data_IF_877718617767
#
_entry.id   IF_877718617767
#
_cell.length_a   1.000
_cell.length_b   1.000
_cell.length_c   1.000
_cell.angle_alpha   90.00
_cell.angle_beta   90.00
_cell.angle_gamma   90.00
#
_symmetry.space_group_name_H-M   'P 1'
#
loop_
_entity.id
_entity.type
_entity.pdbx_description
1 polymer ?
#
# COMPACT_ATOMS: atom_id res chain seq x y z
N UNK A 1 10.78 20.34 22.96
CA UNK A 1 12.02 20.18 21.86
C UNK A 1 11.91 20.70 20.07
N UNK A 2 12.33 20.84 19.65
CA UNK A 2 12.32 21.32 18.02
C UNK A 2 12.48 19.61 17.27
N UNK A 3 11.47 19.23 16.67
CA UNK A 3 11.69 18.41 16.23
C UNK A 3 11.23 18.23 14.44
N UNK A 4 11.95 17.36 13.47
CA UNK A 4 12.16 17.41 12.00
C UNK A 4 11.62 16.04 11.94
N UNK A 5 9.98 16.10 11.07
CA UNK A 5 10.00 15.04 10.46
C UNK A 5 10.01 15.06 8.39
N UNK A 6 10.79 14.40 7.74
CA UNK A 6 11.09 14.36 6.55
C UNK A 6 9.53 13.26 6.08
N UNK A 7 9.05 13.67 5.37
CA UNK A 7 7.96 13.35 4.43
C UNK A 7 6.59 13.17 5.09
N UNK A 8 5.70 13.78 3.94
CA UNK A 8 4.69 14.33 4.78
C UNK A 8 3.15 12.76 4.26
N UNK A 9 3.98 11.40 4.19
CA UNK A 9 3.07 10.50 3.78
C UNK A 9 2.03 10.09 5.31
N UNK A 10 1.15 9.02 5.53
CA UNK A 10 0.05 8.78 6.46
C UNK A 10 1.53 8.62 7.77
N UNK A 11 2.82 7.95 7.57
CA UNK A 11 3.07 7.77 8.95
C UNK A 11 3.82 9.15 9.09
N UNK A 12 4.50 9.96 8.29
CA UNK A 12 5.04 11.44 8.44
C UNK A 12 3.50 12.25 9.45
N UNK A 13 2.39 12.26 8.74
CA UNK A 13 1.59 13.16 9.29
C UNK A 13 1.00 12.64 10.22
N UNK A 14 0.76 11.17 10.65
CA UNK A 14 0.15 10.65 12.18
C UNK A 14 1.42 11.21 13.24
N UNK A 15 2.83 10.96 13.00
CA UNK A 15 4.05 11.41 14.06
C UNK A 15 3.76 12.49 14.49
N UNK A 16 3.67 13.46 12.78
CA UNK A 16 4.16 14.56 13.58
C UNK A 16 2.79 15.64 13.84
N UNK A 17 1.88 14.57 13.35
CA UNK A 17 0.36 15.17 14.80
C UNK A 17 0.42 14.94 16.16
N UNK A 18 0.92 13.78 16.26
CA UNK A 18 1.36 13.00 17.93
C UNK A 18 2.28 13.51 18.56
N UNK A 19 3.54 14.57 17.83
CA UNK A 19 4.41 14.99 18.27
C UNK A 19 4.35 16.62 18.73
N UNK A 20 3.19 17.16 18.15
CA UNK A 20 3.04 18.49 17.96
C UNK A 20 2.14 18.92 19.55
N UNK A 21 1.71 18.53 20.09
CA UNK A 21 1.08 18.46 21.63
C UNK A 21 1.94 18.93 22.40
N UNK A 22 3.55 18.54 22.55
CA UNK A 22 4.20 18.79 23.42
C UNK A 22 5.58 19.00 22.67
N UNK A 23 6.07 19.61 21.27
CA UNK A 23 7.06 19.98 20.74
C UNK A 23 6.79 20.63 19.57
N UNK A 24 7.98 21.01 19.53
CA UNK A 24 7.95 22.27 18.31
C UNK A 24 8.26 21.35 16.79
N UNK A 25 7.05 21.06 15.55
CA UNK A 25 7.55 20.80 14.93
C UNK A 25 8.07 21.22 13.30
N UNK A 26 8.52 20.57 12.82
CA UNK A 26 8.84 21.24 11.43
C UNK A 26 8.51 19.66 10.59
N UNK A 27 7.42 19.78 9.46
CA UNK A 27 6.97 18.84 8.86
C UNK A 27 7.66 18.75 7.32
N UNK A 28 8.92 18.33 6.24
CA UNK A 28 9.24 18.96 5.51
C UNK A 28 8.62 17.26 4.49
N UNK A 29 8.21 18.47 3.43
CA UNK A 29 7.65 17.31 2.01
C UNK A 29 8.42 17.40 0.72
N UNK A 30 8.84 17.15 0.16
CA UNK A 30 9.48 17.30 -1.04
C UNK A 30 8.37 17.65 -2.78
N UNK A 31 7.21 16.84 -2.16
CA UNK A 31 5.97 17.87 -3.62
C UNK A 31 5.35 18.80 -2.91
N UNK A 32 4.51 19.51 -3.73
CA UNK A 32 3.68 20.63 -3.67
C UNK A 32 2.38 20.38 -2.71
N UNK A 33 2.03 19.03 -2.17
CA UNK A 33 1.15 18.39 -1.70
C UNK A 33 1.21 17.77 -0.77
N UNK A 34 0.26 17.42 0.47
CA UNK A 34 0.90 16.79 1.40
C UNK A 34 0.13 15.58 0.91
N UNK A 35 0.45 14.17 1.84
CA UNK A 35 -0.38 12.61 1.89
C UNK A 35 0.17 11.48 1.21
N UNK A 36 1.24 12.17 0.52
CA UNK A 36 2.23 10.98 -0.25
C UNK A 36 1.38 10.12 -1.46
N UNK A 37 1.18 8.86 -0.87
CA UNK A 37 0.19 7.64 -1.91
C UNK A 37 -1.16 8.37 -1.29
N UNK A 38 -1.61 9.40 -0.05
CA UNK A 38 -2.96 9.36 -0.19
C UNK A 38 -3.11 10.93 -1.25
N UNK A 39 -3.49 10.41 -2.44
CA UNK A 39 -3.70 11.31 -3.72
C UNK A 39 -5.35 11.44 -3.68
N UNK A 40 -5.95 12.54 -4.02
CA UNK A 40 -7.62 12.58 -4.71
C UNK A 40 -7.30 13.62 -5.25
N UNK A 41 -7.81 13.61 -6.71
CA UNK A 41 -7.61 14.68 -7.79
C UNK A 41 -9.30 14.89 -7.97
N UNK A 42 -9.76 16.37 -7.98
CA UNK A 42 -10.76 16.95 -8.46
C UNK A 42 -11.01 16.81 -10.25
N UNK A 43 -11.70 15.74 -10.38
CA UNK A 43 -12.59 15.83 -11.82
C UNK A 43 -13.71 16.43 -11.86
N UNK A 44 -14.01 17.43 -12.77
CA UNK A 44 -15.05 18.01 -13.41
C UNK A 44 -15.84 17.54 -14.28
N UNK A 45 -16.78 16.89 -14.16
CA UNK A 45 -18.10 16.65 -15.20
C UNK A 45 -19.40 16.29 -14.56
N UNK A 46 -19.96 16.66 -16.06
CA UNK A 46 -21.26 16.83 -16.01
C UNK A 46 -22.20 18.03 -15.29
N UNK A 47 -20.96 19.22 -14.63
CA UNK A 47 -21.14 20.28 -13.79
C UNK A 47 -21.18 20.01 -12.55
N UNK A 48 -21.12 18.97 -11.96
CA UNK A 48 -20.27 18.27 -10.29
C UNK A 48 -19.10 18.30 -10.54
N UNK A 49 -18.20 18.22 -9.40
CA UNK A 49 -16.48 18.26 -9.24
C UNK A 49 -17.09 16.58 -8.60
N UNK A 50 -15.94 15.71 -8.66
CA UNK A 50 -15.75 14.54 -8.63
C UNK A 50 -14.49 14.19 -7.47
N UNK A 51 -14.61 13.77 -6.55
CA UNK A 51 -13.18 13.55 -5.89
C UNK A 51 -12.53 12.26 -6.15
N UNK A 52 -11.62 12.14 -7.10
CA UNK A 52 -11.03 10.54 -7.42
C UNK A 52 -9.67 10.41 -6.93
N UNK A 53 -10.17 8.92 -5.80
CA UNK A 53 -8.61 8.71 -5.37
C UNK A 53 -7.66 8.15 -6.47
N UNK A 54 -6.80 8.02 -6.04
CA UNK A 54 -5.57 7.54 -7.41
C UNK A 54 -4.43 6.73 -6.71
N UNK A 55 -4.47 6.80 -5.29
CA UNK A 55 -3.43 6.27 -4.27
C UNK A 55 -4.25 4.63 -3.63
N UNK A 56 -3.91 5.78 -2.22
CA UNK A 56 -4.88 5.09 -1.24
C UNK A 56 -6.43 5.39 -1.46
N UNK A 57 -6.74 4.13 -1.50
CA UNK A 57 -8.41 4.28 -1.61
C UNK A 57 -9.63 3.61 -0.63
N UNK A 58 -9.07 2.07 -0.25
CA UNK A 58 -10.28 1.39 1.00
C UNK A 58 -8.88 0.90 1.98
N UNK A 59 -10.00 0.33 3.37
CA UNK A 59 -9.53 0.10 4.08
C UNK A 59 -10.87 -1.06 4.72
N UNK A 60 -10.13 -1.70 5.91
CA UNK A 60 -11.55 -2.63 6.50
C UNK A 60 -11.40 -2.33 7.91
N UNK A 61 -12.40 -3.31 8.60
CA UNK A 61 -12.58 -3.40 9.78
C UNK A 61 -11.47 -4.48 10.76
N UNK A 62 -11.02 -5.11 9.75
CA UNK A 62 -10.30 -6.37 10.55
C UNK A 62 -8.48 -5.82 10.77
N UNK A 63 -8.14 -5.24 9.61
CA UNK A 63 -6.83 -5.26 9.12
C UNK A 63 -6.55 -3.39 9.34
N UNK A 64 -7.02 -2.65 10.09
CA UNK A 64 -6.72 -0.98 9.71
C UNK A 64 -7.10 -0.55 11.68
N UNK A 65 -7.17 -1.30 12.35
CA UNK A 65 -7.74 -0.57 13.60
C UNK A 65 -6.50 0.49 14.08
N UNK A 66 -5.52 0.67 13.90
CA UNK A 66 -5.24 1.96 14.22
C UNK A 66 -5.36 2.86 13.06
N UNK A 67 -5.68 2.83 12.06
CA UNK A 67 -5.93 4.00 11.18
C UNK A 67 -7.69 4.38 11.38
N UNK A 68 -8.34 3.10 11.66
CA UNK A 68 -9.81 3.43 11.86
C UNK A 68 -9.56 4.72 13.49
N UNK A 69 -9.11 4.16 14.18
CA UNK A 69 -8.97 4.77 15.55
C UNK A 69 -8.67 6.46 15.46
N UNK A 70 -7.53 6.55 14.30
CA UNK A 70 -7.28 7.81 13.92
C UNK A 70 -8.42 8.55 12.51
N UNK A 71 -8.77 8.22 12.36
CA UNK A 71 -10.32 8.46 11.56
C UNK A 71 -11.52 8.85 12.32
N UNK A 72 -11.82 7.96 13.49
CA UNK A 72 -12.38 7.64 15.03
C UNK A 72 -12.14 10.00 15.22
N UNK A 73 -10.62 9.50 15.85
CA UNK A 73 -10.50 10.73 16.56
C UNK A 73 -10.64 12.00 15.79
N UNK A 74 -10.68 12.01 14.72
CA UNK A 74 -10.10 13.36 13.83
C UNK A 74 -12.08 13.22 13.43
N UNK A 75 -12.83 12.88 13.82
CA UNK A 75 -14.03 13.28 13.22
C UNK A 75 -14.18 12.92 11.78
N UNK A 76 -13.46 11.94 10.85
CA UNK A 76 -13.72 11.83 9.38
C UNK A 76 -14.32 10.86 9.35
N UNK A 77 -15.60 11.37 8.41
CA UNK A 77 -16.63 10.08 8.12
C UNK A 77 -15.75 9.14 7.04
N UNK A 78 -16.29 7.81 7.03
CA UNK A 78 -16.30 6.58 5.78
C UNK A 78 -17.72 6.10 5.33
N UNK A 79 -17.56 5.44 4.75
CA UNK A 79 -18.89 4.78 3.74
C UNK A 79 -18.18 3.37 3.19
N UNK A 80 -19.13 2.26 3.29
CA UNK A 80 -19.13 1.36 2.69
C UNK A 80 -18.34 0.95 1.37
N UNK A 81 -17.40 0.30 0.86
CA UNK A 81 -16.50 -0.01 -0.23
C UNK A 81 -17.03 -1.35 -0.81
N UNK A 82 -17.18 -1.92 -2.16
CA UNK A 82 -17.22 -2.72 -2.52
C UNK A 82 -15.69 -3.61 -3.11
N UNK A 83 -15.10 -4.65 -2.43
CA UNK A 83 -13.95 -5.14 -2.60
C UNK A 83 -14.18 -6.07 -3.67
N UNK A 84 -13.70 -6.14 -4.92
CA UNK A 84 -14.10 -7.71 -5.77
C UNK A 84 -12.84 -7.36 -6.05
N UNK A 85 -12.55 -8.90 -6.94
CA UNK A 85 -11.15 -9.31 -8.49
C UNK A 85 -12.13 -9.49 -9.34
N UNK A 86 -11.60 -9.51 -10.52
CA UNK A 86 -11.55 -10.43 -11.57
C UNK A 86 -10.05 -10.29 -12.38
N UNK A 87 -10.23 -11.12 -13.41
CA UNK A 87 -8.99 -11.43 -13.93
C UNK A 87 -9.55 -11.64 -15.47
N UNK A 88 -8.56 -10.69 -16.81
CA UNK A 88 -9.04 -10.71 -18.02
C UNK A 88 -7.53 -11.28 -18.80
N UNK A 89 -7.64 -12.45 -18.90
CA UNK A 89 -6.47 -12.87 -19.37
C UNK A 89 -6.02 -12.87 -21.71
N UNK A 90 -5.30 -11.96 -22.12
CA UNK A 90 -5.51 -11.99 -23.23
C UNK A 90 -4.70 -12.98 -23.87
N UNK A 91 -4.14 -13.85 -23.47
CA UNK A 91 -3.80 -15.00 -24.09
C UNK A 91 -4.57 -16.24 -24.68
N UNK A 92 -5.50 -16.27 -23.47
CA UNK A 92 -6.30 -17.70 -23.37
C UNK A 92 -7.87 -16.85 -23.75
N UNK A 93 -7.97 -15.91 -23.44
CA UNK A 93 -9.41 -15.01 -23.53
C UNK A 93 -10.54 -15.41 -22.33
N UNK A 94 -9.88 -16.11 -20.86
CA UNK A 94 -10.69 -16.18 -19.61
C UNK A 94 -10.73 -14.84 -19.28
N UNK A 95 -11.91 -14.67 -18.70
CA UNK A 95 -12.31 -13.47 -18.04
C UNK A 95 -12.94 -13.93 -16.92
N UNK A 96 -13.10 -13.76 -16.06
CA UNK A 96 -13.79 -14.16 -14.64
C UNK A 96 -13.53 -13.35 -13.49
N UNK A 97 -14.98 -13.06 -12.65
CA UNK A 97 -14.99 -12.45 -11.44
C UNK A 97 -15.20 -13.22 -10.35
N UNK A 98 -14.48 -13.48 -8.99
CA UNK A 98 -14.15 -14.44 -7.88
C UNK A 98 -15.88 -14.48 -6.70
N UNK A 99 -16.79 -13.26 -7.06
CA UNK A 99 -17.41 -12.93 -6.25
C UNK A 99 -18.81 -13.38 -6.10
N UNK A 100 -19.34 -14.15 -7.13
CA UNK A 100 -20.01 -14.91 -6.80
C UNK A 100 -20.42 -16.25 -8.06
N UNK A 101 -20.83 -16.97 -7.90
CA UNK A 101 -21.00 -18.29 -8.95
C UNK A 101 -21.26 -17.72 -10.06
N UNK A 102 -22.52 -16.95 -10.36
CA UNK A 102 -22.95 -16.04 -11.76
C UNK A 102 -21.63 -15.39 -12.17
N UNK A 103 -20.70 -15.13 -11.31
CA UNK A 103 -19.57 -13.98 -12.10
C UNK A 103 -18.21 -15.22 -12.12
N UNK A 104 -18.21 -15.70 -11.53
CA UNK A 104 -17.30 -16.98 -11.61
C UNK A 104 -17.26 -17.50 -12.85
N UNK A 105 -18.60 -17.77 -13.21
CA UNK A 105 -18.75 -18.45 -14.38
C UNK A 105 -19.69 -17.43 -15.61
N UNK A 106 -18.91 -16.04 -15.72
CA UNK A 106 -19.34 -15.11 -16.71
C UNK A 106 -19.25 -15.34 -18.13
N UNK A 107 -18.19 -16.64 -18.38
CA UNK A 107 -18.10 -17.17 -19.65
C UNK A 107 -18.75 -18.90 -19.24
N UNK A 108 -20.26 -19.00 -19.89
CA UNK A 108 -20.79 -20.65 -19.23
C UNK A 108 -20.12 -21.41 -19.85
N UNK A 109 -19.21 -21.33 -20.91
CA UNK A 109 -18.12 -22.58 -21.38
C UNK A 109 -16.84 -22.99 -20.08
N UNK A 110 -16.61 -21.85 -18.99
CA UNK A 110 -16.18 -22.94 -18.26
C UNK A 110 -16.66 -23.26 -16.95
N UNK A 111 -17.99 -23.89 -16.94
CA UNK A 111 -18.51 -25.03 -16.49
C UNK A 111 -18.52 -26.34 -16.76
N UNK A 112 -17.90 -25.73 -18.07
CA UNK A 112 -17.51 -27.64 -18.49
C UNK A 112 -15.60 -27.62 -19.04
N UNK A 113 -14.84 -27.01 -18.79
CA UNK A 113 -13.77 -26.37 -18.38
C UNK A 113 -12.94 -27.03 -17.55
N UNK A 114 -12.08 -28.29 -17.84
CA UNK A 114 -11.42 -29.05 -16.77
C UNK A 114 -10.62 -28.06 -16.05
N UNK A 115 -9.64 -27.57 -16.67
CA UNK A 115 -8.63 -26.34 -16.49
C UNK A 115 -8.94 -25.66 -15.37
N UNK A 116 -10.12 -24.87 -15.57
CA UNK A 116 -10.92 -24.13 -14.92
C UNK A 116 -11.10 -24.30 -13.36
N UNK A 117 -12.00 -25.63 -13.61
CA UNK A 117 -12.59 -26.03 -12.53
C UNK A 117 -11.64 -26.58 -12.09
N UNK A 118 -10.73 -27.11 -12.39
CA UNK A 118 -9.07 -27.52 -11.51
C UNK A 118 -8.65 -26.66 -10.70
N UNK A 119 -8.72 -25.35 -11.34
CA UNK A 119 -8.31 -24.38 -11.11
C UNK A 119 -9.01 -23.73 -9.43
N UNK A 120 -10.49 -23.84 -9.79
CA UNK A 120 -11.05 -23.59 -8.79
C UNK A 120 -10.82 -24.93 -7.56
N UNK A 121 -10.92 -26.01 -7.51
CA UNK A 121 -10.49 -26.93 -6.29
C UNK A 121 -9.33 -26.46 -6.02
N UNK A 122 -8.33 -26.13 -6.94
CA UNK A 122 -6.79 -25.48 -6.19
C UNK A 122 -7.13 -24.25 -5.65
N UNK A 123 -7.77 -23.39 -5.98
CA UNK A 123 -8.25 -22.34 -5.05
C UNK A 123 -8.78 -22.84 -3.28
N UNK A 124 -9.48 -23.81 -3.25
CA UNK A 124 -10.48 -24.10 -2.07
C UNK A 124 -9.56 -25.30 -1.19
N UNK A 125 -8.42 -25.73 -2.03
CA UNK A 125 -7.17 -26.72 -1.43
C UNK A 125 -6.63 -25.63 -0.80
N UNK A 126 -5.98 -24.29 -1.79
CA UNK A 126 -4.86 -23.51 -1.26
C UNK A 126 -5.32 -22.99 0.25
N UNK A 127 -6.96 -22.07 -0.14
CA UNK A 127 -7.19 -21.75 1.49
C UNK A 127 -7.94 -22.84 2.86
N UNK A 128 -7.86 -24.11 2.84
CA UNK A 128 -8.10 -24.84 3.38
C UNK A 128 -6.78 -25.11 3.97
N UNK A 129 -5.52 -25.27 3.11
CA UNK A 129 -4.16 -25.75 3.93
C UNK A 129 -2.73 -25.25 3.76
N UNK A 130 -2.76 -23.66 3.27
CA UNK A 130 -2.17 -22.78 3.80
C UNK A 130 -2.28 -22.05 4.72
N UNK A 131 -2.83 -22.35 5.79
CA UNK A 131 -3.21 -21.96 6.94
C UNK A 131 -2.12 -22.46 7.89
N UNK A 132 -1.59 -23.97 7.29
CA UNK A 132 -0.59 -24.47 8.33
C UNK A 132 0.82 -24.23 8.20
N UNK A 133 1.32 -23.25 7.37
CA UNK A 133 2.07 -22.49 6.94
C UNK A 133 2.95 -21.45 8.43
N UNK A 134 1.15 -20.95 8.54
CA UNK A 134 1.22 -19.91 10.08
C UNK A 134 1.62 -20.69 10.98
N UNK A 135 1.58 -21.93 11.37
CA UNK A 135 2.05 -22.74 12.80
C UNK A 135 3.72 -22.57 12.59
N UNK A 136 4.35 -22.25 11.72
CA UNK A 136 5.73 -22.38 11.70
C UNK A 136 6.56 -21.35 11.78
N UNK A 137 7.54 -20.89 12.01
CA UNK A 137 8.54 -20.18 11.74
C UNK A 137 9.14 -19.85 10.83
N UNK A 138 9.20 -20.94 9.80
CA UNK A 138 10.28 -20.89 8.92
C UNK A 138 9.21 -19.98 7.59
N UNK A 139 10.37 -18.54 7.84
CA UNK A 139 10.20 -17.46 6.35
C UNK A 139 11.40 -18.00 5.20
N UNK A 140 11.88 -19.26 4.96
CA UNK A 140 12.77 -19.38 4.17
C UNK A 140 12.19 -19.79 2.93
N UNK A 141 11.08 -20.75 3.10
CA UNK A 141 10.23 -21.30 2.52
C UNK A 141 9.53 -20.19 1.19
N UNK A 142 9.70 -20.55 -0.26
CA UNK A 142 9.10 -19.15 -0.66
C UNK A 142 7.71 -20.01 -1.87
N UNK A 143 7.10 -18.76 -2.01
CA UNK A 143 5.41 -19.25 -2.33
C UNK A 143 5.88 -20.33 -3.69
N UNK A 144 6.93 -20.53 -4.67
CA UNK A 144 6.74 -20.50 -5.94
C UNK A 144 7.34 -22.30 -5.20
N UNK A 145 8.33 -22.45 -4.03
CA UNK A 145 8.74 -23.56 -3.59
C UNK A 145 7.00 -24.62 -2.96
N UNK A 146 6.73 -24.01 -2.02
CA UNK A 146 5.54 -23.76 -1.78
C UNK A 146 4.42 -24.56 -2.83
N UNK A 147 3.90 -23.78 -3.67
CA UNK A 147 2.91 -24.27 -4.54
C UNK A 147 3.68 -25.01 -5.66
N UNK A 148 4.79 -25.40 -5.92
CA UNK A 148 5.66 -26.32 -6.51
C UNK A 148 5.31 -27.41 -5.98
N UNK A 149 5.38 -27.87 -4.65
CA UNK A 149 5.53 -29.36 -3.37
C UNK A 149 3.93 -29.46 -3.37
N UNK A 150 3.22 -28.44 -3.21
CA UNK A 150 1.95 -29.10 -3.32
C UNK A 150 1.30 -29.35 -4.09
N UNK A 151 2.04 -29.50 -5.46
CA UNK A 151 1.76 -30.26 -6.84
C UNK A 151 0.02 -29.22 -7.63
N UNK A 152 -0.05 -27.83 -7.22
CA UNK A 152 -0.52 -26.65 -7.86
C UNK A 152 -0.74 -26.64 -9.35
N UNK A 153 -2.22 -26.31 -9.69
CA UNK A 153 -1.98 -26.40 -11.08
C UNK A 153 -1.57 -25.12 -11.95
N UNK A 154 -0.52 -25.45 -13.11
CA UNK A 154 -0.59 -24.06 -13.55
C UNK A 154 -1.21 -22.82 -13.99
N UNK A 155 -2.95 -23.55 -13.94
CA UNK A 155 -3.81 -22.76 -14.45
C UNK A 155 -4.08 -21.98 -12.81
N UNK A 156 -4.00 -22.50 -11.99
CA UNK A 156 -3.87 -22.04 -10.37
C UNK A 156 -2.96 -21.08 -10.08
N UNK A 157 -2.10 -20.88 -10.36
CA UNK A 157 -0.51 -20.31 -10.38
C UNK A 157 -0.65 -18.87 -11.28
N UNK A 158 -0.95 -19.14 -12.64
CA UNK A 158 -0.74 -17.84 -13.35
C UNK A 158 -2.40 -17.62 -13.42
N UNK A 159 -3.25 -17.70 -13.29
CA UNK A 159 -4.68 -17.11 -13.28
C UNK A 159 -5.21 -16.27 -11.60
N UNK A 160 -4.58 -17.50 -10.69
CA UNK A 160 -5.86 -16.90 -9.29
C UNK A 160 -3.90 -16.07 -8.61
N UNK A 161 -3.42 -16.67 -8.20
CA UNK A 161 -2.69 -16.88 -6.81
C UNK A 161 -1.43 -15.86 -7.12
N UNK A 162 -0.64 -15.74 -8.72
CA UNK A 162 0.17 -14.58 -9.25
C UNK A 162 -0.70 -13.64 -9.10
N UNK A 163 -1.40 -13.18 -10.10
CA UNK A 163 -2.48 -12.01 -10.68
C UNK A 163 -3.02 -11.72 -8.93
N UNK A 164 -3.58 -12.18 -8.03
CA UNK A 164 -3.29 -11.69 -6.99
C UNK A 164 -2.66 -11.06 -6.06
N UNK A 165 -1.81 -11.75 -5.53
CA UNK A 165 0.01 -10.88 -5.06
C UNK A 165 0.26 -10.36 -5.92
N UNK A 166 0.76 -10.18 -7.65
CA UNK A 166 0.66 -8.86 -7.80
C UNK A 166 -0.43 -7.68 -7.89
N UNK A 167 -1.61 -7.72 -7.77
CA UNK A 167 -2.66 -6.49 -7.95
C UNK A 167 -2.36 -6.13 -6.98
N UNK A 168 -1.94 -6.73 -5.58
CA UNK A 168 -2.26 -6.43 -3.99
C UNK A 168 -0.92 -5.22 -3.88
N UNK A 169 0.60 -5.76 -3.99
CA UNK A 169 1.74 -5.38 -4.58
C UNK A 169 2.58 -4.72 -5.57
N UNK A 170 2.10 -5.00 -6.21
CA UNK A 170 2.54 -4.55 -7.98
C UNK A 170 3.92 -5.29 -7.86
N UNK A 171 4.00 -6.01 -7.66
CA UNK A 171 5.52 -6.68 -7.85
C UNK A 171 4.67 -7.90 -9.17
N UNK A 172 6.97 -7.73 -9.67
CA UNK A 172 6.66 -8.72 -11.51
C UNK A 172 6.34 -10.16 -11.01
N UNK A 173 6.32 -11.02 -11.56
CA UNK A 173 5.87 -12.37 -11.73
C UNK A 173 6.82 -13.83 -10.92
N UNK A 174 8.36 -13.30 -11.46
CA UNK A 174 9.07 -13.55 -10.68
C UNK A 174 9.15 -13.34 -9.24
N UNK A 175 9.54 -12.12 -9.27
CA UNK A 175 9.19 -11.50 -7.38
C UNK A 175 8.02 -12.15 -7.03
N UNK A 176 7.14 -12.30 -7.30
CA UNK A 176 6.20 -12.73 -6.61
C UNK A 176 5.99 -14.42 -5.68
N UNK A 177 6.79 -15.41 -6.53
CA UNK A 177 7.13 -16.59 -6.69
C UNK A 177 7.95 -16.75 -5.90
N UNK A 178 9.17 -15.81 -5.58
CA UNK A 178 10.19 -15.43 -4.49
C UNK A 178 9.76 -14.82 -3.00
N UNK A 179 8.87 -14.44 -3.28
CA UNK A 179 7.94 -14.38 -1.44
C UNK A 179 8.10 -15.08 -0.96
N UNK A 180 8.47 -15.20 0.66
CA UNK A 180 7.98 -15.55 1.45
C UNK A 180 6.81 -16.33 1.41
N UNK A 181 6.16 -17.82 1.29
CA UNK A 181 5.25 -18.20 1.37
C UNK A 181 4.07 -17.82 2.40
N UNK A 182 5.24 -18.08 3.78
CA UNK A 182 4.32 -18.00 5.37
C UNK A 182 3.64 -16.29 4.89
N UNK A 183 4.77 -15.26 4.81
CA UNK A 183 4.01 -13.76 4.63
C UNK A 183 2.81 -13.46 3.74
N UNK A 184 3.20 -14.56 2.64
CA UNK A 184 2.16 -14.03 1.54
C UNK A 184 0.84 -14.36 2.11
N UNK A 185 0.85 -16.11 2.45
CA UNK A 185 -0.83 -16.79 3.21
C UNK A 185 -0.66 -15.89 4.78
N UNK A 186 -0.15 -15.07 5.88
CA UNK A 186 -0.47 -14.77 6.81
C UNK A 186 -1.38 -13.27 6.36
N UNK A 187 -0.72 -12.75 5.22
CA UNK A 187 -1.70 -11.05 5.06
C UNK A 187 -2.88 -12.16 3.69
N UNK A 188 -3.17 -13.05 3.29
CA UNK A 188 -4.12 -13.60 2.89
C UNK A 188 -5.28 -13.77 3.66
N UNK A 189 -4.84 -14.69 4.62
CA UNK A 189 -5.14 -14.86 5.75
C UNK A 189 -5.96 -13.72 6.87
N UNK A 190 -5.07 -13.23 7.08
CA UNK A 190 -5.58 -11.42 7.84
C UNK A 190 -6.72 -10.55 7.08
N UNK A 191 -6.37 -11.06 5.79
CA UNK A 191 -7.69 -9.69 5.30
C UNK A 191 -8.74 -10.73 4.42
N UNK A 192 -8.91 -12.25 5.29
CA UNK A 192 -9.98 -12.73 4.22
C UNK A 192 -10.06 -13.14 2.98
N UNK A 193 -8.76 -13.20 2.51
CA UNK A 193 -8.74 -13.84 1.43
C UNK A 193 -8.56 -15.17 1.47
N UNK A 194 -8.42 -15.95 2.44
CA UNK A 194 -9.04 -17.79 2.34
C UNK A 194 -9.93 -18.05 2.73
N UNK A 195 -11.30 -17.22 2.93
CA UNK A 195 -11.86 -17.48 3.06
C UNK A 195 -13.41 -17.01 1.87
N UNK A 196 -14.22 -17.83 1.98
CA UNK A 196 -15.20 -17.76 1.04
C UNK A 196 -16.45 -16.99 2.00
N UNK A 197 -16.79 -17.26 2.92
CA UNK A 197 -18.17 -16.64 3.76
C UNK A 197 -17.76 -15.71 4.81
N UNK A 198 -16.27 -15.88 5.58
CA UNK A 198 -15.96 -14.54 6.32
C UNK A 198 -14.84 -13.55 5.87
N UNK A 199 -15.37 -12.37 5.61
CA UNK A 199 -14.88 -11.31 5.04
C UNK A 199 -14.81 -10.15 5.51
N UNK A 200 -13.60 -9.31 5.68
CA UNK A 200 -14.01 -8.10 6.31
C UNK A 200 -14.63 -6.93 5.67
N UNK A 201 -15.20 -6.23 6.25
CA UNK A 201 -16.24 -4.85 5.39
C UNK A 201 -15.00 -3.99 4.87
N UNK A 202 -15.26 -3.58 3.96
CA UNK A 202 -14.03 -2.70 2.95
C UNK A 202 -14.99 -1.89 3.47
N UNK A 203 -14.07 -0.75 3.37
CA UNK A 203 -14.66 1.27 3.53
C UNK A 203 -13.70 1.76 2.50
N UNK A 204 -14.38 3.12 2.40
CA UNK A 204 -13.33 4.17 1.84
C UNK A 204 -13.94 5.84 2.51
N UNK A 205 -12.79 5.92 2.57
CA UNK A 205 -13.08 8.02 3.04
C UNK A 205 -14.08 9.03 2.25
N UNK A 206 -15.09 9.12 3.18
CA UNK A 206 -15.89 9.86 2.51
C UNK A 206 -15.70 10.99 1.98
N UNK A 207 -15.87 11.73 0.22
CA UNK A 207 -15.42 12.56 -0.09
C UNK A 207 -13.40 12.68 -0.65
N UNK A 208 -13.50 11.34 -0.63
CA UNK A 208 -11.91 10.98 -1.12
C UNK A 208 -10.89 10.94 0.43
N UNK A 209 -9.57 10.53 0.03
CA UNK A 209 -8.48 10.09 1.25
C UNK A 209 -8.17 11.15 1.28
N UNK A 210 -7.84 12.62 0.83
CA UNK A 210 -7.52 13.37 1.01
C UNK A 210 -8.28 14.45 2.46
N UNK A 211 -9.39 14.09 2.65
CA UNK A 211 -10.09 14.63 3.86
C UNK A 211 -9.43 14.19 5.20
N UNK A 212 -8.80 12.88 5.49
CA UNK A 212 -8.00 12.96 6.92
C UNK A 212 -6.84 13.56 6.62
N UNK A 213 -5.97 13.33 5.60
CA UNK A 213 -5.12 14.61 5.41
C UNK A 213 -5.30 15.76 5.77
N UNK A 214 -6.09 16.73 5.54
CA UNK A 214 -6.83 17.80 6.05
C UNK A 214 -7.06 18.12 7.07
N UNK A 215 -7.72 16.96 7.63
CA UNK A 215 -8.32 17.06 9.16
C UNK A 215 -7.09 16.50 10.15
N UNK A 216 -5.92 15.83 9.90
CA UNK A 216 -4.93 15.65 10.40
C UNK A 216 -4.08 17.11 10.49
N UNK A 217 -4.15 17.81 9.71
CA UNK A 217 -3.45 18.84 9.30
C UNK A 217 -3.95 20.29 10.46
N UNK A 218 -5.27 20.47 10.55
CA UNK A 218 -5.94 21.10 11.18
C UNK A 218 -5.86 20.58 12.52
N UNK A 219 -5.79 19.40 12.98
CA UNK A 219 -5.86 19.28 14.43
C UNK A 219 -4.19 19.10 14.65
N UNK A 220 -3.01 19.50 14.17
CA UNK A 220 -1.64 19.18 14.40
C UNK A 220 -1.07 20.84 14.30
N UNK A 221 -0.24 21.18 15.77
CA UNK A 221 0.05 22.51 15.44
C UNK A 221 2.30 22.11 14.68
N UNK A 222 1.88 22.26 13.50
CA UNK A 222 3.19 21.92 12.93
C UNK A 222 3.89 23.00 11.88
N UNK A 223 4.99 23.30 11.80
CA UNK A 223 5.48 24.39 10.59
C UNK A 223 5.76 23.16 9.29
N UNK A 224 4.60 23.47 8.45
CA UNK A 224 4.38 22.17 7.30
C UNK A 224 5.37 23.07 6.30
N UNK A 225 6.09 22.24 5.61
CA UNK A 225 6.93 22.98 4.47
C UNK A 225 6.56 22.07 3.30
N UNK A 226 6.09 22.40 2.49
CA UNK A 226 5.48 21.85 1.06
C UNK A 226 6.51 22.07 0.04
N UNK A 227 6.95 21.48 -1.42
CA UNK A 227 8.37 21.86 -2.17
C UNK A 227 9.36 21.95 -1.36
N UNK A 228 9.73 21.69 -0.27
CA UNK A 228 10.98 21.85 0.53
C UNK A 228 11.34 20.09 0.46
N UNK A 229 12.45 19.69 -0.72
CA UNK A 229 13.07 18.51 -0.61
C UNK A 229 13.76 18.53 0.23
N UNK A 230 14.45 17.89 1.66
CA UNK A 230 15.81 17.77 2.40
C UNK A 230 16.76 16.98 1.42
N UNK A 231 17.88 17.42 1.04
CA UNK A 231 19.19 17.28 0.76
C UNK A 231 19.65 16.38 1.76
N UNK A 232 20.11 16.63 2.81
CA UNK A 232 20.97 15.90 3.61
C UNK A 232 20.73 15.69 5.35
N UNK A 233 21.18 15.17 6.34
CA UNK A 233 21.26 14.91 7.42
C UNK A 233 22.29 14.68 8.52
N UNK A 234 22.40 15.74 8.68
CA UNK A 234 24.22 15.46 9.89
C UNK A 234 23.36 15.44 10.99
N UNK A 235 23.89 13.87 11.45
CA UNK A 235 23.60 13.98 13.14
C UNK A 235 24.93 13.79 13.99
N UNK A 236 24.61 15.20 14.82
CA UNK A 236 25.83 15.87 16.25
C UNK A 236 25.60 15.24 17.39
N UNK A 237 26.49 15.28 18.11
CA UNK A 237 26.09 14.79 19.88
C UNK A 237 25.08 15.36 20.42
N UNK A 238 24.78 16.71 19.88
CA UNK A 238 23.98 17.77 20.65
C UNK A 238 22.78 17.84 20.02
N UNK A 239 22.51 17.34 18.59
CA UNK A 239 20.92 17.28 17.69
C UNK A 239 21.40 16.72 16.24
N UNK A 240 20.47 17.60 15.36
CA UNK A 240 20.43 17.39 14.06
C UNK A 240 20.42 18.48 13.12
N UNK A 241 21.20 18.30 12.23
CA UNK A 241 20.91 19.56 11.75
C UNK A 241 20.77 19.19 9.52
N UNK A 242 19.15 19.22 9.07
CA UNK A 242 18.83 19.17 8.35
C UNK A 242 18.91 20.21 7.58
N UNK A 243 19.40 20.03 6.15
CA UNK A 243 19.76 20.87 4.81
C UNK A 243 18.68 20.41 3.35
N UNK A 244 18.09 21.85 3.40
CA UNK A 244 16.95 21.42 2.09
C UNK A 244 17.95 21.88 0.75
N UNK A 245 17.34 21.18 -0.77
CA UNK A 245 18.20 21.06 -1.73
C UNK A 245 18.22 23.24 -2.15
N UNK A 246 17.46 23.54 -1.62
CA UNK A 246 17.70 25.29 -1.54
C UNK A 246 19.26 25.25 -0.94
N UNK A 247 19.25 24.65 0.12
CA UNK A 247 20.51 25.15 0.86
C UNK A 247 20.33 25.50 2.29
N UNK A 248 19.26 26.06 2.58
CA UNK A 248 18.58 26.30 3.58
C UNK A 248 19.62 25.65 5.19
N UNK A 249 19.74 25.50 6.07
CA UNK A 249 20.10 24.85 6.99
C UNK A 249 19.76 24.95 8.56
N UNK A 250 19.13 23.62 9.02
CA UNK A 250 18.11 24.41 10.18
C UNK A 250 18.64 23.31 11.40
N UNK A 251 18.76 23.46 12.55
CA UNK A 251 18.70 22.66 13.81
C UNK A 251 17.90 22.03 14.34
N UNK A 252 17.73 20.96 14.57
CA UNK A 252 16.20 19.93 15.65
C UNK A 252 17.52 19.02 16.72
N UNK A 253 16.65 19.12 17.70
CA UNK A 253 16.81 17.85 18.58
C UNK A 253 17.15 16.59 18.20
N UNK A 254 15.63 16.11 17.87
CA UNK A 254 15.92 14.78 16.84
C UNK A 254 14.91 15.28 15.38
N UNK A 255 15.03 13.39 14.84
CA UNK A 255 14.59 13.66 13.35
C UNK A 255 13.98 12.30 13.35
N UNK A 256 12.35 12.62 12.77
CA UNK A 256 11.92 11.52 12.18
C UNK A 256 12.00 11.38 10.42
N UNK A 257 11.97 10.25 10.12
CA UNK A 257 12.20 9.82 8.47
C UNK A 257 11.39 9.15 8.40
N UNK A 258 10.16 10.14 7.53
CA UNK A 258 8.92 9.27 7.14
C UNK A 258 8.52 8.74 5.63
N UNK A 259 9.71 8.75 5.10
CA UNK A 259 10.31 8.78 3.56
C UNK A 259 9.91 6.99 3.27
N UNK A 260 10.55 6.54 1.82
CA UNK A 260 11.20 5.02 1.82
C UNK A 260 12.40 5.50 2.48
N UNK A 261 12.47 3.96 2.85
CA UNK A 261 13.46 3.31 3.18
C UNK A 261 14.79 3.81 2.41
N UNK A 262 15.04 3.60 1.27
CA UNK A 262 16.23 4.16 0.53
C UNK A 262 16.27 5.51 -0.09
N UNK A 263 15.61 6.58 0.10
CA UNK A 263 15.51 8.09 0.39
C UNK A 263 15.72 8.26 1.96
N UNK A 264 15.47 7.48 2.72
CA UNK A 264 15.76 7.75 4.63
C UNK A 264 17.20 7.79 4.06
N UNK A 265 17.81 6.19 3.60
CA UNK A 265 19.21 6.19 3.43
C UNK A 265 19.83 7.69 3.22
N UNK A 266 19.52 7.51 2.10
CA UNK A 266 20.09 8.89 0.83
C UNK A 266 20.29 10.21 1.23
N UNK A 267 19.75 10.60 2.39
CA UNK A 267 19.34 11.72 3.44
C UNK A 267 20.37 11.63 4.07
N UNK A 268 20.69 10.75 4.93
CA UNK A 268 21.63 10.11 5.55
C UNK A 268 23.39 10.60 5.51
N UNK A 269 23.91 12.00 5.26
CA UNK A 269 25.25 11.85 5.77
C UNK A 269 26.35 10.64 5.99
N UNK A 270 26.31 10.24 7.38
CA UNK A 270 26.84 9.34 7.91
C UNK A 270 25.67 8.36 8.29
N UNK A 271 25.47 7.37 7.38
CA UNK A 271 24.44 6.15 8.42
C UNK A 271 25.67 5.13 8.90
N UNK A 272 24.81 4.69 9.66
CA UNK A 272 25.76 3.50 10.68
C UNK A 272 25.59 2.48 9.62
N UNK A 273 26.62 1.28 10.21
CA UNK A 273 26.71 0.13 9.62
C UNK A 273 25.12 -0.73 9.01
N UNK A 274 24.34 -0.91 10.31
CA UNK A 274 23.14 -1.22 10.45
C UNK A 274 21.83 -0.42 10.08
N UNK A 275 22.11 0.59 9.57
CA UNK A 275 20.80 1.51 8.60
C UNK A 275 21.69 1.13 7.34
N UNK A 276 22.95 0.54 6.78
CA UNK A 276 23.14 0.90 5.67
C UNK A 276 22.36 -1.06 5.22
N UNK A 277 22.58 -1.24 6.02
CA UNK A 277 22.12 -2.86 6.25
C UNK A 277 20.59 -3.23 6.04
N UNK A 278 19.84 -2.42 7.03
CA UNK A 278 18.22 -2.82 7.03
C UNK A 278 17.73 -2.10 6.18
N UNK A 279 18.12 -0.58 6.13
CA UNK A 279 17.32 0.32 5.02
C UNK A 279 17.43 0.07 3.60
N UNK A 280 18.87 -0.58 2.93
CA UNK A 280 18.78 -1.13 1.73
C UNK A 280 18.40 -2.68 1.37
N UNK A 281 17.28 -3.43 2.65
CA UNK A 281 16.84 -4.41 2.41
C UNK A 281 15.62 -4.41 1.67
N UNK A 282 14.76 -3.29 1.55
CA UNK A 282 13.83 -2.56 0.25
C UNK A 282 14.13 -2.14 -0.71
N UNK A 283 13.81 -2.92 -1.45
CA UNK A 283 13.58 -2.67 -2.99
C UNK A 283 12.35 -2.02 -3.30
N UNK A 284 12.39 -0.77 -4.16
CA UNK A 284 11.02 -0.24 -4.80
C UNK A 284 10.73 -0.91 -5.64
N UNK A 285 9.59 -1.03 -6.75
CA UNK A 285 9.08 -1.23 -7.77
C UNK A 285 8.39 0.46 -8.20
N UNK A 286 8.68 1.22 -9.68
CA UNK A 286 7.64 2.30 -10.00
C UNK A 286 6.85 1.92 -10.47
N UNK A 287 5.72 2.65 -10.57
CA UNK A 287 4.02 2.23 -11.13
C UNK A 287 4.12 3.20 -12.14
N UNK A 288 3.30 3.35 -13.00
CA UNK A 288 2.95 4.58 -13.86
C UNK A 288 1.44 4.50 -13.57
N UNK A 289 0.55 5.16 -12.59
CA UNK A 289 -0.62 5.66 -12.37
C UNK A 289 -1.42 6.21 -13.39
N UNK A 290 -2.49 6.26 -13.80
CA UNK A 290 -3.18 6.50 -15.11
C UNK A 290 -4.71 6.75 -14.54
N UNK A 291 -4.96 7.88 -14.24
CA UNK A 291 -6.62 8.38 -14.01
C UNK A 291 -7.44 8.62 -15.83
N UNK A 292 -8.36 7.84 -15.84
CA UNK A 292 -9.35 8.13 -17.29
C UNK A 292 -10.18 7.82 -17.08
N UNK A 293 -11.15 7.53 -18.35
CA UNK A 293 -12.23 7.29 -18.39
C UNK A 293 -12.71 6.63 -19.43
N UNK A 294 -11.50 5.44 -20.33
CA UNK A 294 -11.66 4.55 -21.24
C UNK A 294 -12.21 3.44 -21.32
N UNK A 295 -13.08 3.10 -20.45
CA UNK A 295 -13.76 1.71 -20.19
C UNK A 295 -13.47 0.14 -21.18
N UNK A 296 -12.69 0.80 -22.29
CA UNK A 296 -12.27 -0.58 -23.10
C UNK A 296 -11.34 -1.54 -22.75
N UNK A 297 -10.45 -1.21 -21.65
CA UNK A 297 -9.77 -1.85 -20.74
C UNK A 297 -10.56 -2.82 -19.43
N UNK A 298 -11.45 -2.41 -19.32
CA UNK A 298 -12.32 -3.49 -17.98
C UNK A 298 -12.91 -4.83 -19.47
N UNK A 299 -13.21 -6.00 -18.60
CA UNK A 299 -13.41 -7.17 -19.12
C UNK A 299 -14.64 -7.00 -19.58
N UNK A 300 -14.40 -7.62 -21.39
CA UNK A 300 -15.79 -7.25 -22.10
C UNK A 300 -16.92 -7.93 -21.68
N UNK A 301 -17.18 -8.78 -20.96
CA UNK A 301 -17.93 -9.77 -19.67
C UNK A 301 -18.48 -8.33 -19.06
N UNK A 302 -19.56 -7.88 -18.67
CA UNK A 302 -20.11 -7.18 -18.02
C UNK A 302 -20.22 -7.98 -16.83
N UNK A 303 -20.37 -9.21 -16.60
CA UNK A 303 -20.63 -10.33 -15.09
C UNK A 303 -18.81 -10.44 -14.76
N UNK A 304 -18.21 -10.07 -15.46
CA UNK A 304 -17.06 -10.41 -15.44
C UNK A 304 -16.36 -8.88 -14.58
N UNK A 305 -16.99 -8.22 -14.82
CA UNK A 305 -16.43 -6.73 -14.00
C UNK A 305 -16.33 -6.49 -13.17
N UNK A 306 -15.06 -5.96 -12.03
CA UNK A 306 -15.20 -5.49 -10.44
C UNK A 306 -14.35 -4.35 -10.36
N UNK A 307 -14.18 -4.59 -8.87
CA UNK A 307 -13.63 -3.19 -8.35
C UNK A 307 -12.18 -3.16 -8.79
N UNK A 308 -11.45 -4.27 -8.46
CA UNK A 308 -10.26 -4.67 -9.78
C UNK A 308 -10.30 -5.39 -10.57
N UNK A 309 -9.82 -5.06 -11.73
CA UNK A 309 -9.55 -5.55 -12.65
C UNK A 309 -7.98 -5.79 -13.51
N UNK A 310 -7.69 -6.69 -12.88
CA UNK A 310 -6.39 -7.39 -13.47
C UNK A 310 -6.26 -8.11 -14.70
N UNK A 311 -4.98 -7.35 -15.43
CA UNK A 311 -4.96 -7.62 -17.09
C UNK A 311 -3.70 -8.43 -16.87
N UNK A 312 -4.26 -10.09 -17.03
CA UNK A 312 -3.04 -10.63 -18.06
C UNK A 312 -2.67 -10.37 -19.55
N UNK A 313 -2.00 -9.37 -19.76
CA UNK A 313 -1.23 -9.06 -20.77
C UNK A 313 -0.60 -10.39 -21.55
N UNK A 314 -0.82 -10.33 -23.00
CA UNK A 314 -0.32 -11.20 -23.66
C UNK A 314 1.38 -11.65 -23.71
N UNK A 315 2.37 -10.84 -23.53
CA UNK A 315 3.87 -10.71 -22.80
C UNK A 315 3.57 -10.91 -21.52
N UNK A 316 4.56 -11.95 -20.61
CA UNK A 316 4.22 -12.28 -19.47
C UNK A 316 5.06 -11.34 -18.47
N UNK A 317 6.31 -10.98 -19.57
CA UNK A 317 7.27 -9.82 -19.17
C UNK A 317 6.94 -8.50 -18.59
N UNK A 318 5.85 -7.93 -19.40
CA UNK A 318 5.16 -6.75 -19.06
C UNK A 318 4.49 -6.26 -17.74
N UNK A 319 4.78 -5.57 -17.04
CA UNK A 319 4.50 -4.77 -15.83
C UNK A 319 3.17 -5.36 -15.65
N UNK A 320 2.46 -5.04 -14.41
CA UNK A 320 1.38 -5.44 -13.30
C UNK A 320 0.63 -4.55 -13.83
N UNK A 321 -0.72 -4.83 -14.75
CA UNK A 321 -1.87 -4.21 -15.34
C UNK A 321 -2.87 -4.89 -14.72
N UNK A 322 -3.12 -3.30 -13.91
CA UNK A 322 -4.44 -3.52 -13.48
C UNK A 322 -5.68 -1.96 -13.41
N UNK A 323 -6.41 -1.99 -13.75
CA UNK A 323 -7.62 -1.28 -13.90
C UNK A 323 -8.57 -1.49 -12.42
N UNK A 324 -8.77 -0.08 -11.85
CA UNK A 324 -9.70 0.01 -10.91
C UNK A 324 -10.69 0.84 -11.19
N UNK A 325 -11.57 0.25 -10.51
CA UNK A 325 -13.20 0.89 -11.13
C UNK A 325 -13.58 1.71 -9.96
N UNK A 326 -12.89 2.99 -10.25
CA UNK A 326 -13.32 4.20 -8.58
C UNK A 326 -14.91 4.62 -8.29
N UNK A 327 -15.89 4.30 -9.42
CA UNK A 327 -17.36 4.23 -9.27
C UNK A 327 -17.59 3.10 -8.02
N UNK A 328 -16.86 1.94 -8.26
CA UNK A 328 -17.03 0.97 -7.23
C UNK A 328 -16.89 1.06 -6.19
N UNK A 329 -15.59 1.56 -6.08
CA UNK A 329 -14.46 1.62 -5.15
C UNK A 329 -14.97 2.64 -3.84
N UNK A 330 -15.23 3.63 -4.92
CA UNK A 330 -15.88 5.14 -4.17
C UNK A 330 -16.94 5.11 -3.90
N UNK A 331 -18.07 4.58 -4.20
CA UNK A 331 -19.07 4.73 -4.83
C UNK A 331 -19.94 5.87 -5.07
N UNK A 332 -18.83 6.42 -6.00
CA UNK A 332 -19.48 7.51 -7.01
C UNK A 332 -20.22 7.28 -7.82
N UNK A 333 -21.55 8.15 -7.91
CA UNK A 333 -22.82 8.16 -8.66
C UNK A 333 -22.79 9.00 -10.20
N UNK A 334 -21.78 8.82 -10.51
CA UNK A 334 -21.16 9.78 -11.45
C UNK A 334 -21.43 8.99 -12.66
N UNK A 335 -21.58 9.94 -13.83
CA UNK A 335 -22.40 9.76 -15.05
C UNK A 335 -21.26 8.72 -15.99
N UNK A 336 -20.11 9.44 -16.05
CA UNK A 336 -18.97 8.39 -16.36
C UNK A 336 -18.29 7.60 -15.37
N UNK A 337 -17.51 6.56 -16.16
CA UNK A 337 -16.92 5.59 -15.04
C UNK A 337 -15.51 6.45 -15.00
N UNK A 338 -14.78 6.31 -13.66
CA UNK A 338 -13.58 7.21 -13.32
C UNK A 338 -12.33 5.54 -13.23
N UNK A 339 -11.98 5.53 -13.40
CA UNK A 339 -10.88 4.13 -14.02
C UNK A 339 -9.15 5.03 -13.54
N UNK A 340 -8.66 4.03 -12.29
CA UNK A 340 -7.31 4.26 -12.55
C UNK A 340 -6.76 2.79 -12.80
N UNK A 341 -5.77 2.95 -13.80
CA UNK A 341 -4.61 1.75 -14.05
C UNK A 341 -3.54 2.29 -14.03
N UNK A 342 -2.70 0.99 -13.64
CA UNK A 342 -1.49 0.72 -13.47
C UNK A 342 -0.72 -0.17 -14.68
N UNK A 343 0.09 0.77 -15.17
CA UNK A 343 1.47 0.25 -15.99
C UNK A 343 0.82 -0.05 -17.51
N UNK A 344 -0.25 0.21 -17.93
CA UNK A 344 -0.87 0.00 -19.45
C UNK A 344 -1.40 1.39 -19.84
N UNK A 345 -0.86 2.54 -20.09
CA UNK A 345 -0.82 3.23 -20.69
C UNK A 345 -1.05 3.60 -22.20
N UNK A 346 -0.17 2.45 -22.90
CA UNK A 346 -0.27 1.89 -24.57
C UNK A 346 -1.72 1.42 -24.69
N UNK A 347 -2.49 0.92 -23.97
CA UNK A 347 -3.79 0.56 -24.38
C UNK A 347 -4.92 1.42 -23.58
N UNK A 348 -4.67 2.89 -23.62
CA UNK A 348 -5.85 3.98 -22.93
C UNK A 348 -5.78 4.84 -24.26
N UNK A 349 -6.97 5.01 -24.88
CA UNK A 349 -7.07 6.30 -25.69
C UNK A 349 -6.53 7.48 -25.19
N UNK A 350 -5.26 8.05 -25.80
CA UNK A 350 -4.97 9.25 -24.77
C UNK A 350 -5.65 10.72 -24.58
N UNK A 351 -7.27 10.74 -25.52
CA UNK A 351 -8.11 11.71 -25.07
C UNK A 351 -8.91 11.41 -24.18
N UNK A 352 -8.71 10.42 -23.27
CA UNK A 352 -9.20 10.35 -22.02
C UNK A 352 -8.60 9.86 -20.82
N UNK A 353 -7.23 10.20 -21.21
CA UNK A 353 -6.66 10.41 -20.07
C UNK A 353 -6.97 11.85 -19.22
N UNK A 354 -7.07 11.16 -17.74
CA UNK A 354 -7.28 13.00 -17.17
C UNK A 354 -6.05 13.24 -16.36
N UNK A 355 -5.28 12.25 -15.81
CA UNK A 355 -3.91 12.64 -14.63
C UNK A 355 -3.80 11.86 -14.99
N UNK A 356 -1.74 11.82 -14.73
CA UNK A 356 -1.03 10.53 -14.63
C UNK A 356 -0.28 10.69 -13.62
N UNK A 357 0.49 9.65 -12.52
CA UNK A 357 1.30 9.78 -11.49
C UNK A 357 2.33 8.57 -11.26
N UNK A 358 3.37 8.48 -10.57
CA UNK A 358 4.36 7.53 -10.27
C UNK A 358 4.36 7.59 -8.98
N UNK A 359 4.38 6.33 -9.21
CA UNK A 359 4.16 5.49 -7.19
C UNK A 359 5.57 4.49 -6.63
N UNK A 360 6.19 4.54 -5.85
CA UNK A 360 6.91 3.71 -6.13
C UNK A 360 6.67 2.64 -4.57
N UNK A 361 6.55 1.33 -4.92
CA UNK A 361 5.96 0.56 -4.11
C UNK A 361 7.01 -0.54 -3.29
N UNK A 362 7.28 -1.13 -2.11
CA UNK A 362 7.99 -1.59 -1.81
C UNK A 362 7.72 -3.21 -2.24
N UNK A 363 8.75 -3.72 -2.86
CA UNK A 363 9.27 -5.39 -2.96
C UNK A 363 9.20 -6.05 -1.64
N UNK A 364 8.69 -7.05 -1.53
CA UNK A 364 8.71 -7.98 -0.51
C UNK A 364 10.22 -8.66 -0.67
N UNK A 365 10.99 -8.91 -0.36
CA UNK A 365 11.80 -10.66 -0.39
C UNK A 365 12.00 -11.14 0.95
N UNK A 366 12.70 -12.70 1.25
CA UNK A 366 12.98 -12.92 2.47
C UNK A 366 13.97 -12.21 3.45
N UNK A 367 15.01 -11.20 2.84
CA UNK A 367 15.89 -10.32 3.14
C UNK A 367 15.18 -9.02 3.99
N UNK A 368 13.99 -8.66 2.89
CA UNK A 368 13.04 -7.39 3.62
C UNK A 368 12.45 -8.11 4.57
N UNK A 369 11.64 -8.98 4.51
CA UNK A 369 10.63 -9.01 5.56
C UNK A 369 11.57 -9.62 7.00
N UNK A 370 13.19 -10.15 6.87
CA UNK A 370 13.62 -10.40 7.75
C UNK A 370 14.19 -8.58 8.93
N UNK A 371 14.58 -8.21 7.39
CA UNK A 371 15.10 -6.91 8.25
C UNK A 371 13.47 -5.82 8.52
N UNK A 372 12.16 -6.32 8.38
CA UNK A 372 11.15 -5.40 9.18
C UNK A 372 11.55 -6.04 10.72
N UNK A 373 11.76 -7.04 11.33
CA UNK A 373 12.12 -7.15 12.59
C UNK A 373 13.51 -6.20 13.68
N UNK A 374 14.39 -5.81 12.41
CA UNK A 374 14.89 -4.73 13.01
C UNK A 374 14.72 -2.93 13.23
N UNK A 375 13.47 -3.05 13.09
CA UNK A 375 13.07 -1.53 13.22
C UNK A 375 12.96 -1.57 15.00
N UNK A 376 13.50 -1.97 15.72
CA UNK A 376 14.25 -1.40 17.14
C UNK A 376 15.31 -0.70 16.92
N UNK A 377 16.02 -1.70 16.50
CA UNK A 377 17.44 -1.43 16.73
C UNK A 377 17.86 -0.47 15.99
N UNK A 378 16.97 0.64 14.97
CA UNK A 378 17.33 1.99 14.09
C UNK A 378 17.04 3.04 15.14
N UNK A 379 15.44 2.61 15.45
CA UNK A 379 15.17 3.74 15.98
C UNK A 379 15.80 4.40 17.97
N UNK A 380 16.02 5.35 17.92
CA UNK A 380 16.64 6.08 18.83
C UNK A 380 18.13 6.11 18.65
N UNK A 381 19.17 5.65 17.81
CA UNK A 381 20.35 5.95 17.78
C UNK A 381 20.60 7.23 16.63
N UNK A 382 21.37 8.13 17.35
CA UNK A 382 21.81 9.03 16.64
C UNK A 382 20.73 10.11 16.15
N UNK A 383 19.53 9.91 17.36
CA UNK A 383 18.62 10.73 17.28
C UNK A 383 17.78 10.73 16.22
N UNK A 384 17.66 9.55 15.66
CA UNK A 384 17.05 9.64 14.47
C UNK A 384 15.94 8.30 14.51
N UNK A 385 14.51 8.02 14.44
CA UNK A 385 13.32 7.83 13.95
C UNK A 385 12.95 7.23 12.43
N UNK A 386 12.35 6.00 12.18
CA UNK A 386 12.41 5.67 10.99
C UNK A 386 10.83 5.22 11.12
N UNK A 387 10.10 5.74 10.67
CA UNK A 387 8.50 5.63 10.29
C UNK A 387 8.57 5.29 8.87
N UNK A 388 7.37 3.98 8.50
CA UNK A 388 6.82 4.06 6.77
C UNK A 388 6.45 2.74 6.75
N UNK A 389 5.38 2.84 5.77
CA UNK A 389 4.14 1.72 5.70
C UNK A 389 5.53 -0.05 5.07
N UNK A 390 6.76 0.64 4.63
CA UNK A 390 7.59 -0.97 4.38
C UNK A 390 8.09 -1.79 5.79
N UNK A 391 7.65 -0.84 7.26
CA UNK A 391 7.98 -1.97 7.85
C UNK A 391 6.99 -2.51 8.23
N UNK A 392 6.18 -3.06 7.68
CA UNK A 392 5.16 -4.50 7.69
C UNK A 392 4.71 -5.03 6.00
N UNK A 393 3.68 -4.68 5.70
CA UNK A 393 2.95 -4.81 4.32
C UNK A 393 2.63 -4.30 3.39
N UNK A 394 2.66 -2.54 3.47
CA UNK A 394 3.32 -1.90 2.74
C UNK A 394 2.00 -0.97 2.74
N UNK A 395 0.66 -0.61 3.54
CA UNK A 395 -0.54 -0.48 3.84
C UNK A 395 -0.27 0.83 4.37
N UNK A 396 -1.62 1.29 4.77
CA UNK A 396 -2.04 2.62 5.67
C UNK A 396 -2.11 2.44 6.69
N UNK A 397 -2.62 1.38 7.26
CA UNK A 397 -2.39 0.78 8.73
C UNK A 397 -0.90 0.27 8.93
N UNK A 398 -0.11 -0.06 7.99
CA UNK A 398 1.39 0.18 8.17
C UNK A 398 2.22 1.22 8.82
N UNK A 399 1.61 2.11 7.70
CA UNK A 399 2.38 3.40 8.22
C UNK A 399 2.49 4.01 9.29
N UNK A 400 0.74 4.01 9.96
CA UNK A 400 0.32 4.37 11.38
C UNK A 400 1.49 2.95 12.44
N UNK A 401 1.47 2.39 12.40
CA UNK A 401 1.74 1.21 13.22
C UNK A 401 3.33 1.47 13.09
N UNK A 402 3.72 1.75 12.24
CA UNK A 402 5.26 2.28 12.20
C UNK A 402 5.13 3.50 12.73
N UNK A 403 4.87 4.55 12.60
CA UNK A 403 4.70 5.75 13.44
C UNK A 403 4.10 5.80 14.97
N UNK A 404 3.60 4.91 15.27
CA UNK A 404 3.35 4.65 16.81
C UNK A 404 4.72 4.02 17.13
N UNK A 405 5.11 3.27 16.50
CA UNK A 405 6.26 2.24 17.25
C UNK A 405 7.46 3.30 17.29
N UNK A 406 7.41 4.11 16.53
CA UNK A 406 8.76 5.48 15.97
C UNK A 406 8.71 6.44 17.61
N UNK A 407 7.16 6.29 17.78
CA UNK A 407 7.05 7.20 18.73
C UNK A 407 6.90 6.99 20.19
N UNK A 408 6.88 5.35 20.12
CA UNK A 408 7.21 4.23 21.25
C UNK A 408 8.72 4.71 21.76
N UNK A 409 9.15 3.86 20.70
CA UNK A 409 10.92 4.16 21.28
C UNK A 409 11.28 5.78 21.31
N UNK A 410 10.98 7.06 21.06
CA UNK A 410 10.87 8.07 21.34
C UNK A 410 10.86 8.40 22.65
N UNK A 411 9.59 7.94 23.22
CA UNK A 411 9.10 8.64 24.44
C UNK A 411 9.54 7.85 25.23
N UNK A 412 10.04 6.34 25.11
CA UNK A 412 10.84 5.60 26.13
C UNK A 412 12.63 6.34 26.22
N UNK A 413 13.13 6.70 25.39
CA UNK A 413 14.30 7.39 25.47
C UNK A 413 14.14 8.60 26.03
N UNK A 414 12.87 9.13 26.26
CA UNK A 414 12.50 10.55 27.27
C UNK A 414 12.31 9.74 28.84
N UNK A 415 12.21 8.66 28.90
CA UNK A 415 11.38 8.14 29.96
C UNK A 415 10.46 8.07 30.24
N UNK A 416 9.32 8.57 29.39
CA UNK A 416 8.09 8.42 29.58
C UNK A 416 7.11 7.44 28.70
N UNK A 417 5.82 6.96 29.73
CA UNK A 417 5.16 5.93 29.83
C UNK A 417 4.68 5.32 27.65
N UNK A 418 4.64 4.44 27.57
CA UNK A 418 4.54 4.05 26.06
C UNK A 418 2.90 4.26 25.56
N UNK A 419 2.80 4.97 24.77
CA UNK A 419 1.11 4.63 24.16
C UNK A 419 0.71 3.60 23.94
N UNK A 420 -0.09 2.73 24.28
CA UNK A 420 -0.44 1.51 23.95
C UNK A 420 -1.09 1.15 22.29
N UNK A 421 -0.23 0.53 21.79
CA UNK A 421 -0.49 -0.29 20.29
C UNK A 421 -2.18 -1.26 20.57
N UNK A 422 -2.55 -0.44 19.50
CA UNK A 422 -4.34 -1.71 19.23
C UNK A 422 -3.80 -2.78 18.30
N UNK A 423 -3.33 -4.29 18.90
CA UNK A 423 -2.89 -5.04 18.04
C UNK A 423 -4.00 -5.50 16.95
N UNK A 424 -3.50 -5.72 15.79
CA UNK A 424 -3.95 -5.86 14.73
C UNK A 424 -4.49 -7.66 15.00
N UNK A 425 -5.69 -8.08 14.88
CA UNK A 425 -5.99 -9.43 15.63
C UNK A 425 -5.42 -10.21 14.41
#
# INVERSE_FOLDING_TARGET
MRIAVVGAGVAGLYAAWRLSSEHDVTLYEAADYPGGHTATVDVEHGGRTWAVDTGFIVFNDWTYPNFIAMLTELGVAWQPSDMSFSLRCERSGLEYNGTSLNSLFAQRRNLVRPSFLRMIADILRFNARSRELLATLDDSLTLGEYLGRGGYSRQFVEHYVVPMGRAIWSAEAAAMLDFPARFFVDFFDRHGFLSVDQRPVWQTVRGGSRTYVGALLAAARIDLRLATPVDSIRRLPDGVRVRTRRGDVEGYDHVFLACHSDQALRLLEAPTAAELEVLRAFPYASNEVILHTYQRLLPRRTLARAAWNYHLLADPQEPVAVTYDMNVLQALEAPVRFLVTLNNRAAIDERRVLRTFSYDHPVYSPRAVAAQQRHRQLNGAARSYFCGAYWRCGFHEDGVVSAQAALAHFNGDLGRAELPLRRVG
#
